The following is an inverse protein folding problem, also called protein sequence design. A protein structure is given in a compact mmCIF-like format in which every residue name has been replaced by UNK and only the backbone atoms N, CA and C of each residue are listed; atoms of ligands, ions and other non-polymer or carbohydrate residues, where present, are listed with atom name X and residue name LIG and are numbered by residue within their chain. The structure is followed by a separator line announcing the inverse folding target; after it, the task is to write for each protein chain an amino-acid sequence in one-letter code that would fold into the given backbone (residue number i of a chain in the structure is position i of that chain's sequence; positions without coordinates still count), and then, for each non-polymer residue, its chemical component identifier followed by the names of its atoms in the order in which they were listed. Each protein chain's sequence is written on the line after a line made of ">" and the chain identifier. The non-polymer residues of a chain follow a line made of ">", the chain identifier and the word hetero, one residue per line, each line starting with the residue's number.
data_IF_296105345757
#
_entry.id   IF_296105345757
#
_cell.length_a   1.000
_cell.length_b   1.000
_cell.length_c   1.000
_cell.angle_alpha   90.00
_cell.angle_beta   90.00
_cell.angle_gamma   90.00
#
_symmetry.space_group_name_H-M   'P 1'
#
loop_
_entity.id
_entity.type
_entity.pdbx_description
1 polymer ?
#
# COMPACT_ATOMS: atom_id res chain seq x y z
N UNK A 1 -10.46 -9.16 -2.49
CA UNK A 1 -9.42 -9.56 -3.40
C UNK A 1 -9.84 -9.90 -4.95
N UNK A 2 -10.42 -10.20 -5.44
CA UNK A 2 -10.93 -10.34 -6.72
C UNK A 2 -10.75 -8.83 -7.54
N UNK A 3 -10.65 -7.49 -7.12
CA UNK A 3 -10.51 -6.46 -7.71
C UNK A 3 -9.41 -6.25 -7.91
N UNK A 4 -8.48 -6.77 -6.94
CA UNK A 4 -6.74 -6.63 -7.43
C UNK A 4 -6.13 -7.13 -7.98
N UNK A 5 -6.62 -9.14 -8.04
CA UNK A 5 -6.82 -9.65 -9.40
C UNK A 5 -6.75 -9.05 -10.54
N UNK A 6 -8.02 -8.90 -10.90
CA UNK A 6 -8.16 -8.08 -12.09
C UNK A 6 -7.43 -7.02 -12.56
N UNK A 7 -6.96 -6.42 -11.59
CA UNK A 7 -5.79 -5.14 -11.93
C UNK A 7 -4.76 -5.69 -12.47
N UNK A 8 -4.18 -6.99 -11.66
CA UNK A 8 -2.91 -7.26 -12.12
C UNK A 8 -2.56 -7.84 -13.38
N UNK A 9 -3.74 -8.69 -13.93
CA UNK A 9 -3.74 -9.35 -14.94
C UNK A 9 -4.23 -8.56 -15.92
N UNK A 10 -4.10 -6.97 -16.11
CA UNK A 10 -4.15 -6.19 -16.97
C UNK A 10 -2.98 -5.35 -16.75
N UNK A 11 -2.44 -5.44 -16.03
CA UNK A 11 -0.68 -4.49 -15.56
C UNK A 11 -0.13 -4.77 -16.65
N UNK A 12 0.78 -2.95 -17.53
CA UNK A 12 1.66 -3.10 -18.62
C UNK A 12 1.18 -3.31 -20.17
N UNK A 13 -0.28 -4.00 -20.09
CA UNK A 13 -0.95 -4.07 -21.43
C UNK A 13 -1.41 -2.93 -21.99
N UNK A 14 -0.32 -2.45 -23.38
CA UNK A 14 -0.29 -1.75 -24.56
C UNK A 14 -2.02 -1.27 -24.79
N UNK A 15 -2.57 -2.15 -24.56
CA UNK A 15 -3.98 -2.29 -25.27
C UNK A 15 -5.33 -1.47 -24.78
N UNK A 16 -4.66 -1.22 -23.21
CA UNK A 16 -5.44 -1.01 -21.66
C UNK A 16 -5.16 0.60 -21.85
N UNK A 17 -3.95 0.93 -22.78
CA UNK A 17 -3.76 2.47 -22.88
C UNK A 17 -2.18 2.19 -22.47
N UNK A 18 -1.46 3.48 -23.07
CA UNK A 18 -0.24 4.12 -23.29
C UNK A 18 0.22 5.41 -22.85
N UNK A 19 1.12 5.74 -22.58
CA UNK A 19 1.87 7.47 -22.47
C UNK A 19 2.45 7.20 -23.96
N UNK A 20 2.42 8.28 -24.82
CA UNK A 20 3.23 8.11 -25.94
C UNK A 20 4.29 9.60 -25.15
N UNK A 21 5.68 8.97 -25.54
CA UNK A 21 6.59 10.04 -25.44
C UNK A 21 7.55 10.20 -26.81
N UNK A 22 7.37 11.70 -27.66
CA UNK A 22 8.56 11.67 -28.49
C UNK A 22 8.87 12.88 -28.18
N UNK A 23 10.33 12.59 -28.87
CA UNK A 23 11.51 13.50 -28.46
C UNK A 23 10.99 14.51 -29.75
N UNK A 24 11.46 15.82 -29.03
CA UNK A 24 11.20 17.09 -30.04
C UNK A 24 11.92 17.16 -31.31
N UNK A 25 13.72 16.44 -30.93
CA UNK A 25 14.96 16.18 -31.86
C UNK A 25 15.04 15.73 -32.62
N UNK A 26 15.03 14.19 -32.44
CA UNK A 26 14.95 13.23 -33.56
C UNK A 26 13.77 12.24 -33.52
N UNK A 27 12.51 13.00 -33.01
CA UNK A 27 11.31 12.21 -33.37
C UNK A 27 11.39 10.57 -33.12
N UNK A 28 12.32 9.93 -32.32
CA UNK A 28 12.26 8.53 -31.86
C UNK A 28 10.73 8.46 -30.73
N UNK A 29 10.16 7.76 -31.12
CA UNK A 29 8.90 7.65 -30.37
C UNK A 29 8.95 6.21 -29.17
N UNK A 30 8.71 6.70 -28.19
CA UNK A 30 8.26 5.65 -26.84
C UNK A 30 7.13 5.72 -26.47
N UNK A 31 6.53 4.53 -26.46
CA UNK A 31 5.16 4.09 -25.61
C UNK A 31 5.21 3.09 -24.42
N UNK A 32 5.13 4.15 -23.50
CA UNK A 32 4.89 3.27 -21.72
C UNK A 32 3.45 2.56 -21.58
N UNK A 33 3.42 1.56 -21.52
CA UNK A 33 2.18 0.88 -20.93
C UNK A 33 1.74 1.72 -19.64
N UNK A 34 0.17 1.49 -19.12
CA UNK A 34 -0.12 2.12 -17.75
C UNK A 34 -0.01 0.67 -16.85
N UNK A 35 0.77 1.16 -15.68
CA UNK A 35 0.94 0.31 -14.59
C UNK A 35 -0.57 0.65 -13.52
N UNK A 36 -0.60 -0.72 -13.29
CA UNK A 36 -1.71 -0.88 -12.37
C UNK A 36 -1.73 -0.19 -10.54
N UNK A 37 -0.61 0.09 -10.19
CA UNK A 37 -0.07 0.34 -9.10
C UNK A 37 -1.10 -0.54 -7.81
N UNK A 38 -1.11 -1.61 -8.04
CA UNK A 38 -1.60 -2.49 -6.82
C UNK A 38 -1.19 -3.47 -6.36
N UNK A 39 -1.04 -3.59 -4.88
CA UNK A 39 -0.43 -3.80 -4.13
C UNK A 39 0.25 -5.63 -4.15
N UNK A 40 -0.66 -6.35 -5.31
CA UNK A 40 -0.45 -7.75 -5.35
C UNK A 40 0.39 -7.72 -7.02
N UNK A 41 0.73 -6.75 -7.49
CA UNK A 41 1.06 -6.88 -8.68
C UNK A 41 3.15 -6.74 -8.38
N UNK A 42 4.18 -7.53 -8.62
CA UNK A 42 5.26 -7.66 -8.02
C UNK A 42 6.35 -6.67 -8.66
N UNK A 43 5.57 -6.76 -10.20
CA UNK A 43 6.31 -5.47 -10.74
C UNK A 43 5.98 -3.96 -10.93
N UNK A 44 4.67 -3.64 -9.78
CA UNK A 44 4.67 -1.94 -9.04
C UNK A 44 4.61 -2.17 -7.81
N UNK A 45 4.13 -3.32 -7.25
CA UNK A 45 4.10 -3.65 -5.58
C UNK A 45 5.38 -2.63 -4.84
N UNK A 46 6.59 -2.93 -5.33
CA UNK A 46 7.68 -2.52 -4.69
C UNK A 46 8.08 -1.10 -5.11
N UNK A 47 7.51 -0.41 -6.49
CA UNK A 47 8.39 0.84 -6.58
C UNK A 47 7.21 1.50 -5.91
N UNK A 48 5.59 1.07 -5.22
CA UNK A 48 4.68 2.09 -4.73
C UNK A 48 4.95 1.98 -3.66
N UNK A 49 5.81 0.61 -3.09
CA UNK A 49 6.06 0.63 -1.49
C UNK A 49 7.48 1.66 -1.30
N UNK A 50 8.52 1.75 -1.99
CA UNK A 50 9.63 2.50 -2.03
C UNK A 50 8.86 3.93 -1.76
N UNK A 51 8.22 4.69 -3.22
CA UNK A 51 7.20 5.98 -2.99
C UNK A 51 6.53 6.51 -1.51
N UNK A 52 5.67 5.24 -0.86
CA UNK A 52 5.43 5.57 0.01
C UNK A 52 6.53 5.78 1.38
N UNK A 53 7.23 4.74 1.40
CA UNK A 53 8.53 5.08 2.82
C UNK A 53 9.48 6.62 2.19
N UNK A 54 9.81 6.98 0.97
CA UNK A 54 10.10 8.62 1.36
C UNK A 54 8.97 9.59 1.60
N UNK A 55 8.14 8.94 1.19
CA UNK A 55 6.68 10.22 1.83
C UNK A 55 7.12 9.99 3.21
N UNK A 56 6.53 8.89 3.64
CA UNK A 56 6.79 8.38 5.32
C UNK A 56 7.92 9.42 6.08
N UNK A 57 9.26 9.09 5.25
CA UNK A 57 10.47 9.42 5.88
C UNK A 57 10.68 11.02 5.73
N UNK A 58 9.86 11.54 4.66
CA UNK A 58 10.17 13.09 4.53
C UNK A 58 9.25 13.82 5.15
N UNK A 59 8.38 13.04 5.71
CA UNK A 59 7.38 13.78 6.51
C UNK A 59 7.72 13.73 8.53
N UNK A 60 8.87 12.73 8.92
CA UNK A 60 9.26 12.25 10.00
C UNK A 60 10.21 13.35 10.60
N UNK A 61 10.01 13.85 12.08
CA UNK A 61 10.79 14.49 12.33
C UNK A 61 11.91 13.69 12.81
N UNK A 62 13.43 14.85 13.10
CA UNK A 62 14.66 13.70 13.06
C UNK A 62 14.63 13.64 13.99
N UNK A 63 14.01 13.08 15.31
CA UNK A 63 14.34 12.29 16.39
C UNK A 63 14.22 10.73 16.54
N UNK A 64 14.76 10.40 17.94
CA UNK A 64 14.65 8.56 17.65
C UNK A 64 12.96 8.79 18.38
N UNK A 65 12.79 7.76 17.32
CA UNK A 65 11.77 7.01 17.28
C UNK A 65 11.55 5.73 18.22
N UNK A 66 10.12 5.55 18.90
CA UNK A 66 10.02 4.26 19.58
C UNK A 66 9.01 3.49 18.40
N UNK A 67 8.66 2.17 18.16
CA UNK A 67 8.34 1.75 17.75
C UNK A 67 7.40 0.10 18.57
N UNK A 68 6.35 0.48 18.42
CA UNK A 68 5.79 -0.45 19.54
C UNK A 68 4.75 -0.98 18.43
N UNK A 69 4.78 -2.44 18.74
CA UNK A 69 3.98 -3.44 18.06
C UNK A 69 2.81 -3.96 18.78
N UNK A 70 1.51 -4.02 18.54
CA UNK A 70 0.49 -4.68 19.37
C UNK A 70 0.08 -6.29 18.07
N UNK A 71 0.20 -6.89 19.24
CA UNK A 71 0.39 -8.57 18.71
C UNK A 71 -1.14 -9.24 18.79
N UNK A 72 -2.09 -9.47 17.65
CA UNK A 72 -3.07 -10.27 18.55
C UNK A 72 -2.70 -11.97 18.95
N UNK A 73 -3.42 -11.82 19.53
CA UNK A 73 -3.11 -13.39 20.74
C UNK A 73 -3.72 -14.24 19.65
N UNK A 74 -3.18 -15.86 19.46
CA UNK A 74 -3.15 -16.87 18.58
C UNK A 74 -4.49 -17.19 18.55
N UNK A 75 -5.65 -17.18 19.60
CA UNK A 75 -6.79 -17.80 20.05
C UNK A 75 -7.64 -17.02 19.33
N UNK A 76 -7.64 -15.37 19.29
CA UNK A 76 -8.48 -14.43 19.09
C UNK A 76 -8.57 -14.24 16.92
N UNK A 77 -7.57 -14.59 16.61
CA UNK A 77 -6.95 -14.53 15.19
C UNK A 77 -8.23 -14.92 14.50
N UNK A 78 -8.63 -16.10 14.71
CA UNK A 78 -9.99 -16.52 13.87
C UNK A 78 -11.23 -15.41 14.27
N UNK A 79 -11.57 -15.25 15.03
CA UNK A 79 -12.24 -13.86 15.45
C UNK A 79 -12.40 -12.91 14.54
N UNK A 80 -11.20 -12.55 14.98
CA UNK A 80 -10.70 -11.35 13.61
C UNK A 80 -10.30 -11.38 12.68
N UNK A 81 -10.62 -12.39 12.00
CA UNK A 81 -10.55 -12.68 10.49
C UNK A 81 -12.40 -12.85 9.94
N UNK A 82 -13.40 -13.32 10.72
CA UNK A 82 -14.76 -13.36 10.60
C UNK A 82 -15.05 -12.00 9.77
N UNK A 83 -15.22 -12.17 8.70
CA UNK A 83 -15.62 -11.08 8.04
C UNK A 83 -16.41 -9.78 8.18
N UNK A 84 -17.56 -10.56 9.24
CA UNK A 84 -18.83 -9.70 10.18
C UNK A 84 -18.14 -8.76 10.76
N UNK A 85 -16.87 -9.01 11.85
CA UNK A 85 -16.44 -8.22 12.63
C UNK A 85 -15.33 -7.98 12.74
N UNK A 86 -14.48 -8.66 11.69
CA UNK A 86 -13.36 -7.66 10.64
C UNK A 86 -13.21 -6.43 11.05
N UNK A 87 -13.90 -5.57 10.29
CA UNK A 87 -13.57 -4.22 10.25
C UNK A 87 -13.63 -3.25 11.47
N UNK A 88 -14.79 -3.87 11.93
CA UNK A 88 -15.39 -3.14 13.92
C UNK A 88 -13.75 -3.57 14.89
N UNK A 89 -13.24 -5.36 15.00
CA UNK A 89 -12.78 -5.35 16.04
C UNK A 89 -11.35 -4.71 15.89
N UNK A 90 -10.59 -4.80 14.11
CA UNK A 90 -9.38 -4.16 13.95
C UNK A 90 -9.46 -2.69 14.42
N UNK A 91 -10.20 -1.92 13.83
CA UNK A 91 -10.75 -0.59 14.14
C UNK A 91 -10.65 -0.26 15.81
N UNK A 92 -11.29 -1.26 16.36
CA UNK A 92 -11.31 -0.66 17.70
C UNK A 92 -9.76 -0.72 18.78
N UNK A 93 -9.52 -2.04 17.99
CA UNK A 93 -8.15 -2.56 18.94
C UNK A 93 -7.08 -1.30 18.46
N UNK A 94 -7.13 -0.27 17.22
CA UNK A 94 -6.17 0.23 16.42
C UNK A 94 -6.77 1.51 17.44
N UNK A 95 -7.54 1.71 17.74
CA UNK A 95 -7.99 2.99 18.00
C UNK A 95 -8.06 3.16 19.80
N UNK A 96 -7.80 1.58 20.60
CA UNK A 96 -7.90 1.52 21.98
C UNK A 96 -6.04 1.80 22.17
N UNK A 97 -5.30 1.16 21.18
CA UNK A 97 -4.09 1.01 21.16
C UNK A 97 -3.26 2.19 21.43
N UNK A 98 -3.84 2.89 20.48
CA UNK A 98 -3.63 4.50 20.07
C UNK A 98 -3.74 5.37 21.49
N UNK A 99 -5.42 5.44 22.20
CA UNK A 99 -5.36 5.79 23.17
C UNK A 99 -4.55 5.51 24.47
N UNK A 100 -4.24 3.90 24.22
CA UNK A 100 -3.31 3.61 25.48
C UNK A 100 -2.05 4.25 25.44
N UNK A 101 -1.34 4.52 24.07
CA UNK A 101 -0.08 5.41 23.71
C UNK A 101 -0.45 6.76 24.29
N UNK A 102 -0.98 6.98 23.97
CA UNK A 102 -1.51 8.55 24.27
C UNK A 102 -1.38 8.60 25.90
N UNK A 103 -1.99 8.32 26.72
CA UNK A 103 -2.01 8.45 27.89
C UNK A 103 -1.05 7.77 28.78
N UNK A 104 -0.35 7.20 28.18
CA UNK A 104 1.06 6.20 29.11
C UNK A 104 2.26 7.38 28.60
N UNK A 105 2.45 8.59 27.31
CA UNK A 105 3.34 8.67 26.76
C UNK A 105 2.85 10.44 26.57
#
# INVERSE_FOLDING_TARGET
>A
MKREVKKFRDCGDLKKGYRLFVCEGCHDVKKVAFRCKGKFCPTCATGESQRWAEVAANDLFTVTHRHVIFTIDEGLREIFLKEKYRKELLKGLMDEAARILLDFF
#
